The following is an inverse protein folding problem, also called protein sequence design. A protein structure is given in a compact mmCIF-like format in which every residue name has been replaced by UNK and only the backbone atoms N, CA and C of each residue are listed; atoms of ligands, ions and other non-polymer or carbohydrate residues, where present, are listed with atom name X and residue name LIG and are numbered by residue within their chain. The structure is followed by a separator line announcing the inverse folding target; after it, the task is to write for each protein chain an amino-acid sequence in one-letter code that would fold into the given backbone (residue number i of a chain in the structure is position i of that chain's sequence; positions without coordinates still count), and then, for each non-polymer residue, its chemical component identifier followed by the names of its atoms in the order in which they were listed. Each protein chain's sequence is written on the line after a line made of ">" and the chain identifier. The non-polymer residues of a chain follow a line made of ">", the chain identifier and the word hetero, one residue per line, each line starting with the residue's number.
data_IF_463558435292
#
_entry.id   IF_463558435292
#
_cell.length_a   1.000
_cell.length_b   1.000
_cell.length_c   1.000
_cell.angle_alpha   90.00
_cell.angle_beta   90.00
_cell.angle_gamma   90.00
#
_symmetry.space_group_name_H-M   'P 1'
#
loop_
_entity.id
_entity.type
_entity.pdbx_description
1 polymer ?
#
# COMPACT_ATOMS: atom_id res chain seq x y z
N UNK A 1 -20.68 32.44 -28.21
CA UNK A 1 -19.68 31.83 -28.25
C UNK A 1 -18.00 32.83 -28.13
N UNK A 2 -18.16 33.82 -27.76
CA UNK A 2 -17.18 35.04 -27.57
C UNK A 2 -17.12 34.83 -25.87
N UNK A 3 -18.01 34.79 -25.23
CA UNK A 3 -17.62 34.36 -23.67
C UNK A 3 -17.26 33.40 -22.73
N UNK A 4 -17.09 32.27 -23.31
CA UNK A 4 -16.11 31.11 -22.91
C UNK A 4 -15.14 31.53 -23.09
N UNK A 5 -14.60 32.14 -24.45
CA UNK A 5 -12.88 32.89 -24.77
C UNK A 5 -12.55 33.60 -24.20
N UNK A 6 -13.54 34.57 -23.40
CA UNK A 6 -12.54 35.60 -22.55
C UNK A 6 -12.49 34.77 -21.38
N UNK A 7 -13.68 34.21 -20.39
CA UNK A 7 -13.13 33.14 -19.09
C UNK A 7 -11.52 32.48 -19.70
N UNK A 8 -11.43 31.82 -20.46
CA UNK A 8 -10.05 30.84 -20.52
C UNK A 8 -8.92 31.65 -21.05
N UNK A 9 -9.04 33.21 -21.10
CA UNK A 9 -8.07 33.81 -20.76
C UNK A 9 -7.54 34.27 -19.70
N UNK A 10 -8.87 34.47 -18.24
CA UNK A 10 -8.03 34.45 -17.07
C UNK A 10 -7.34 34.04 -16.65
N UNK A 11 -6.10 34.41 -15.97
CA UNK A 11 -4.97 33.47 -15.30
C UNK A 11 -5.76 32.08 -14.16
N UNK A 12 -6.22 33.06 -13.68
CA UNK A 12 -7.76 31.98 -12.44
C UNK A 12 -8.38 31.06 -12.92
N UNK A 13 -8.54 31.11 -14.21
CA UNK A 13 -9.36 29.98 -15.34
C UNK A 13 -8.25 28.81 -15.29
N UNK A 14 -7.13 29.11 -15.73
CA UNK A 14 -6.07 27.91 -15.98
C UNK A 14 -5.64 27.48 -14.85
N UNK A 15 -5.74 28.17 -13.48
CA UNK A 15 -5.52 27.41 -11.87
C UNK A 15 -6.51 25.98 -12.00
N UNK A 16 -7.77 26.69 -11.88
CA UNK A 16 -8.97 26.34 -11.47
C UNK A 16 -8.92 24.98 -12.50
N UNK A 17 -8.67 24.76 -13.57
CA UNK A 17 -8.69 24.03 -14.69
C UNK A 17 -7.82 22.79 -14.39
N UNK A 18 -7.04 23.19 -13.78
CA UNK A 18 -5.44 21.93 -13.27
C UNK A 18 -6.14 21.34 -12.08
N UNK A 19 -6.75 21.83 -11.56
CA UNK A 19 -7.36 21.59 -10.23
C UNK A 19 -8.15 20.50 -10.60
N UNK A 20 -9.38 20.72 -11.80
CA UNK A 20 -10.23 19.78 -12.09
C UNK A 20 -10.08 18.77 -12.96
N UNK A 21 -8.58 19.20 -13.35
CA UNK A 21 -7.95 17.93 -14.03
C UNK A 21 -7.27 17.17 -13.30
N UNK A 22 -6.88 17.56 -12.18
CA UNK A 22 -5.94 16.53 -11.02
C UNK A 22 -7.24 15.81 -10.48
N UNK A 23 -8.26 16.31 -9.76
CA UNK A 23 -9.42 16.08 -9.43
C UNK A 23 -9.91 14.42 -10.31
N UNK A 24 -10.21 15.13 -11.38
CA UNK A 24 -9.90 14.06 -12.28
C UNK A 24 -9.02 12.73 -12.67
N UNK A 25 -8.13 13.09 -12.60
CA UNK A 25 -7.21 11.97 -12.44
C UNK A 25 -7.01 11.20 -10.81
N UNK A 26 -7.29 12.00 -9.63
CA UNK A 26 -7.62 10.86 -8.59
C UNK A 26 -8.61 10.09 -8.59
N UNK A 27 -10.15 10.77 -9.16
CA UNK A 27 -11.08 10.07 -9.17
C UNK A 27 -10.77 8.63 -9.99
N UNK A 28 -9.88 9.09 -11.32
CA UNK A 28 -10.03 7.77 -12.09
C UNK A 28 -8.87 6.60 -11.31
N UNK A 29 -8.10 7.08 -10.48
CA UNK A 29 -7.13 6.53 -9.99
C UNK A 29 -7.71 5.37 -8.74
N UNK A 30 -9.16 5.85 -8.21
CA UNK A 30 -9.69 5.40 -6.93
C UNK A 30 -10.18 3.80 -7.24
N UNK A 31 -10.14 3.28 -8.31
CA UNK A 31 -10.63 1.38 -8.27
C UNK A 31 -8.78 1.11 -8.43
N UNK A 32 -7.83 1.97 -8.47
CA UNK A 32 -6.44 1.23 -8.81
C UNK A 32 -5.40 1.58 -7.64
N UNK A 33 -6.28 2.66 -6.46
CA UNK A 33 -5.52 3.28 -5.22
C UNK A 33 -4.47 2.27 -4.95
N UNK A 34 -4.69 1.20 -4.28
CA UNK A 34 -4.79 0.03 -3.78
C UNK A 34 -3.10 -0.65 -4.30
N UNK A 35 -3.05 -0.79 -5.83
CA UNK A 35 -2.34 -1.01 -6.57
C UNK A 35 -1.30 -0.11 -7.31
N UNK A 36 -1.50 1.17 -7.17
CA UNK A 36 -0.43 2.43 -6.76
C UNK A 36 0.09 2.47 -5.87
N UNK A 37 -0.67 3.20 -4.87
CA UNK A 37 -0.12 2.92 -3.70
C UNK A 37 1.23 1.82 -2.99
N UNK A 38 1.22 0.40 -3.26
CA UNK A 38 1.66 -0.57 -3.42
C UNK A 38 2.42 -0.57 -3.92
N UNK A 39 2.55 -0.13 -5.36
CA UNK A 39 3.55 0.13 -6.44
C UNK A 39 4.68 0.85 -6.27
N UNK A 40 3.91 2.47 -5.49
CA UNK A 40 5.03 3.36 -5.24
C UNK A 40 5.86 2.91 -3.66
N UNK A 41 5.12 2.09 -2.93
CA UNK A 41 5.39 1.41 -1.93
C UNK A 41 7.00 0.41 -2.15
N UNK A 42 6.55 -0.59 -3.23
CA UNK A 42 8.05 -1.08 -3.59
C UNK A 42 8.84 -0.39 -4.06
N UNK A 43 8.48 0.73 -5.00
CA UNK A 43 9.40 1.35 -5.54
C UNK A 43 10.54 2.35 -4.54
N UNK A 44 10.08 3.06 -3.55
CA UNK A 44 10.88 3.38 -2.79
C UNK A 44 11.09 2.22 -2.12
N UNK A 45 10.68 1.14 -1.23
CA UNK A 45 11.41 0.19 -0.43
C UNK A 45 12.94 -0.12 -0.97
N UNK A 46 12.30 -0.56 -2.44
CA UNK A 46 13.78 -0.93 -3.43
C UNK A 46 14.70 -0.07 -3.52
N UNK A 47 14.08 1.48 -4.39
CA UNK A 47 15.31 2.54 -4.40
C UNK A 47 16.26 2.82 -2.87
N UNK A 48 15.21 2.73 -1.77
CA UNK A 48 16.29 2.99 -0.42
C UNK A 48 17.36 1.28 -0.19
N UNK A 49 16.87 0.25 -0.54
CA UNK A 49 17.78 -0.46 -0.26
C UNK A 49 18.76 -0.90 -1.65
N UNK A 50 18.24 0.05 -2.54
CA UNK A 50 19.41 -0.63 -3.96
C UNK A 50 20.69 0.71 -3.57
N UNK A 51 20.17 2.48 -2.94
CA UNK A 51 20.98 3.11 -2.36
C UNK A 51 21.49 2.70 -1.45
N UNK A 52 21.11 2.27 -0.20
CA UNK A 52 21.91 1.89 0.89
C UNK A 52 22.86 0.81 1.11
N UNK A 53 22.62 -0.28 -0.57
CA UNK A 53 23.71 -1.61 -1.04
C UNK A 53 24.80 -0.52 -1.36
N UNK A 54 24.62 0.45 -2.12
CA UNK A 54 25.66 0.86 -3.51
C UNK A 54 26.59 1.77 -2.46
N UNK A 55 26.26 2.44 -1.74
CA UNK A 55 26.80 3.19 -0.73
C UNK A 55 27.46 2.48 0.11
N UNK A 56 27.07 1.14 0.38
CA UNK A 56 27.44 0.39 1.67
C UNK A 56 28.94 -0.52 0.02
N UNK A 57 28.81 -0.88 -0.87
CA UNK A 57 29.52 -1.79 -1.37
C UNK A 57 30.37 -1.20 -2.41
N UNK A 58 30.17 0.42 -2.79
CA UNK A 58 30.87 0.99 -3.31
C UNK A 58 32.42 1.37 -3.25
N UNK A 59 32.60 0.59 -2.06
CA UNK A 59 34.03 0.75 -1.71
C UNK A 59 34.81 -0.83 -2.27
N UNK A 60 34.05 -2.02 -2.70
CA UNK A 60 34.63 -3.00 -3.24
C UNK A 60 34.23 -3.35 -4.74
N UNK A 61 33.16 -2.85 -5.33
CA UNK A 61 32.42 -3.52 -6.38
C UNK A 61 32.05 -1.90 -7.55
N UNK A 62 32.31 -1.88 -8.41
CA UNK A 62 31.25 -0.73 -9.20
C UNK A 62 30.27 -1.77 -10.00
N UNK A 63 29.21 -2.16 -9.26
CA UNK A 63 27.63 -2.37 -9.88
C UNK A 63 26.89 -1.36 -10.84
N UNK A 64 26.43 -2.38 -11.45
CA UNK A 64 25.11 -2.03 -12.68
C UNK A 64 24.35 -1.42 -12.47
N UNK A 65 23.58 -0.50 -11.93
CA UNK A 65 22.00 -0.32 -10.81
C UNK A 65 21.01 -1.34 -11.47
N UNK A 66 21.47 -1.11 -12.90
CA UNK A 66 20.29 -2.22 -13.51
C UNK A 66 20.24 -3.83 -12.63
N UNK A 67 21.45 -3.94 -13.08
CA UNK A 67 21.67 -5.49 -12.47
C UNK A 67 21.14 -5.57 -10.94
N UNK A 68 21.65 -4.80 -9.76
CA UNK A 68 21.05 -4.76 -8.59
C UNK A 68 19.73 -4.92 -8.39
N UNK A 69 18.84 -3.85 -9.38
CA UNK A 69 17.54 -3.90 -9.09
C UNK A 69 16.87 -5.44 -9.35
N UNK A 70 17.63 -6.03 -10.56
CA UNK A 70 16.87 -7.08 -11.16
C UNK A 70 17.35 -8.14 -9.54
N UNK A 71 17.79 -8.32 -9.11
CA UNK A 71 18.13 -9.27 -8.20
C UNK A 71 17.83 -9.21 -6.93
N UNK A 72 17.80 -7.81 -6.44
CA UNK A 72 16.51 -7.69 -5.54
C UNK A 72 14.90 -7.61 -5.40
N UNK A 73 14.42 -7.65 -6.82
CA UNK A 73 13.44 -7.85 -6.90
C UNK A 73 13.22 -9.70 -7.01
N UNK A 74 14.13 -10.36 -7.35
CA UNK A 74 14.34 -11.31 -7.56
C UNK A 74 13.87 -12.09 -5.94
N UNK A 75 14.79 -11.52 -5.15
CA UNK A 75 15.04 -11.83 -3.62
C UNK A 75 13.85 -11.87 -3.06
N UNK A 76 13.22 -10.25 -3.09
CA UNK A 76 12.12 -10.26 -2.34
C UNK A 76 10.99 -10.97 -3.43
N UNK A 77 10.51 -11.29 -4.29
CA UNK A 77 9.91 -12.21 -4.69
C UNK A 77 9.77 -13.52 -4.13
N UNK A 78 11.20 -14.17 -4.07
CA UNK A 78 11.02 -15.48 -3.41
C UNK A 78 11.15 -15.14 -2.12
N UNK A 79 11.30 -14.34 -1.15
CA UNK A 79 11.03 -14.48 0.12
C UNK A 79 9.60 -14.45 0.21
N UNK A 80 8.86 -13.67 -0.63
CA UNK A 80 7.45 -13.08 -0.59
C UNK A 80 6.66 -14.68 -0.56
N UNK A 81 7.11 -15.30 -1.45
CA UNK A 81 6.42 -16.73 -1.81
C UNK A 81 6.46 -17.74 -0.66
N UNK A 82 8.08 -17.76 -0.23
CA UNK A 82 8.61 -18.43 0.77
C UNK A 82 7.38 -17.94 1.95
N UNK A 83 7.49 -16.99 2.43
CA UNK A 83 6.63 -16.25 3.66
C UNK A 83 5.38 -17.24 3.61
N UNK A 84 4.80 -16.62 2.14
CA UNK A 84 3.17 -17.15 1.96
C UNK A 84 3.21 -18.56 1.95
N UNK A 85 4.01 -18.92 1.78
CA UNK A 85 3.85 -21.06 1.65
C UNK A 85 3.71 -21.29 2.88
N UNK A 86 5.08 -21.00 3.65
CA UNK A 86 5.50 -21.60 5.21
C UNK A 86 4.27 -20.98 6.07
N UNK A 87 4.56 -19.55 6.17
CA UNK A 87 3.61 -18.90 7.49
C UNK A 87 2.22 -19.11 7.50
N UNK A 88 1.39 -18.32 6.33
CA UNK A 88 0.49 -18.76 6.39
C UNK A 88 -0.40 -19.91 6.42
N UNK A 89 -0.12 -21.13 6.05
CA UNK A 89 -0.70 -22.34 6.51
C UNK A 89 -0.20 -22.17 8.01
N UNK A 90 0.95 -22.25 8.59
CA UNK A 90 1.21 -22.38 9.74
C UNK A 90 0.73 -21.30 10.81
N UNK A 91 0.05 -20.27 10.86
CA UNK A 91 -0.44 -19.40 11.61
C UNK A 91 -2.19 -19.70 11.88
N UNK A 92 -2.65 -20.48 10.31
CA UNK A 92 -4.00 -20.74 10.43
C UNK A 92 -4.06 -22.00 11.30
N UNK A 93 -3.33 -22.93 10.92
CA UNK A 93 -3.17 -24.37 11.91
C UNK A 93 -3.28 -24.36 13.09
N UNK A 94 -2.08 -23.09 13.42
CA UNK A 94 -1.80 -22.66 14.90
C UNK A 94 -3.32 -21.90 15.84
N UNK A 95 -4.16 -21.59 15.03
CA UNK A 95 -4.74 -20.54 15.10
C UNK A 95 -6.19 -21.85 15.47
N UNK A 96 -6.30 -22.63 14.70
CA UNK A 96 -7.21 -23.74 14.88
C UNK A 96 -7.32 -24.68 16.14
N UNK A 97 -5.70 -25.09 16.00
CA UNK A 97 -5.07 -26.28 17.65
C UNK A 97 -5.28 -25.34 18.69
N UNK A 98 -5.04 -23.94 18.96
CA UNK A 98 -5.51 -23.08 20.33
C UNK A 98 -6.85 -23.53 20.00
N UNK A 99 -7.67 -23.05 19.17
CA UNK A 99 -9.34 -23.09 18.83
C UNK A 99 -9.79 -24.26 19.54
N UNK A 100 -9.38 -25.66 19.25
CA UNK A 100 -9.92 -26.87 19.56
C UNK A 100 -9.11 -27.09 21.21
N UNK A 101 -8.04 -26.68 21.07
CA UNK A 101 -7.83 -26.83 22.40
C UNK A 101 -8.49 -25.93 23.71
N UNK A 102 -8.89 -25.15 23.30
CA UNK A 102 -9.70 -24.97 24.84
C UNK A 102 -11.28 -25.58 24.41
N UNK A 103 -11.88 -25.98 23.51
CA UNK A 103 -13.13 -26.45 23.58
C UNK A 103 -13.19 -27.74 23.60
N UNK A 104 -11.81 -28.72 23.84
CA UNK A 104 -11.49 -29.72 24.34
C UNK A 104 -11.38 -30.18 26.20
N UNK A 105 -12.73 -31.14 25.54
CA UNK A 105 -12.01 -32.13 27.49
C UNK A 105 -12.18 -31.37 28.97
N UNK A 106 -10.84 -31.27 28.85
CA UNK A 106 -10.67 -30.36 30.60
C UNK A 106 -10.92 -28.69 30.17
N UNK A 107 -10.39 -28.25 29.03
CA UNK A 107 -11.02 -27.00 29.02
C UNK A 107 -12.31 -26.51 29.07
N UNK A 108 -13.02 -27.36 28.57
CA UNK A 108 -14.82 -27.78 28.02
C UNK A 108 -15.69 -27.82 29.35
N UNK A 109 -15.08 -28.31 30.57
CA UNK A 109 -15.53 -28.10 32.19
C UNK A 109 -15.39 -26.70 32.83
N UNK A 110 -13.88 -26.49 32.45
CA UNK A 110 -13.90 -24.80 33.22
C UNK A 110 -14.98 -24.22 32.09
N UNK A 111 -14.94 -23.71 30.64
CA UNK A 111 -15.64 -22.94 30.21
C UNK A 111 -16.94 -23.41 30.40
N UNK A 112 -17.62 -24.27 31.11
CA UNK A 112 -18.94 -24.54 31.41
C UNK A 112 -19.12 -23.82 32.96
N UNK A 113 -18.45 -24.51 33.67
CA UNK A 113 -18.26 -23.59 35.23
C UNK A 113 -18.22 -22.14 34.86
N UNK A 114 -17.12 -21.38 34.26
CA UNK A 114 -17.23 -20.24 33.70
C UNK A 114 -18.44 -19.14 33.38
N UNK A 115 -19.39 -20.54 32.35
CA UNK A 115 -20.80 -19.65 31.89
C UNK A 115 -21.41 -20.15 32.92
N UNK A 116 -21.54 -20.77 33.70
CA UNK A 116 -22.53 -21.20 35.08
C UNK A 116 -22.10 -19.85 35.59
N UNK A 117 -21.40 -19.51 36.39
CA UNK A 117 -20.92 -18.25 36.88
C UNK A 117 -21.81 -17.21 36.65
N UNK A 118 -21.08 -16.75 35.26
CA UNK A 118 -21.47 -15.43 34.49
C UNK A 118 -22.58 -15.20 34.04
N UNK A 119 -23.62 -16.62 34.09
CA UNK A 119 -25.22 -16.74 33.85
C UNK A 119 -25.92 -15.69 34.39
N UNK A 120 -25.79 -15.99 35.94
CA UNK A 120 -26.97 -14.82 36.93
C UNK A 120 -26.38 -13.31 36.89
N UNK A 121 -25.54 -13.02 36.24
CA UNK A 121 -24.88 -11.57 35.95
C UNK A 121 -24.95 -10.97 34.67
N UNK A 122 -24.84 -11.45 33.63
CA UNK A 122 -24.77 -11.75 31.78
C UNK A 122 -25.61 -11.89 31.09
N UNK A 123 -26.25 -13.12 31.43
CA UNK A 123 -27.72 -14.17 31.04
C UNK A 123 -26.72 -15.13 30.19
N UNK A 124 -27.43 -15.60 29.15
CA UNK A 124 -26.91 -16.39 28.28
C UNK A 124 -25.89 -16.01 27.16
N UNK A 125 -24.76 -16.48 27.59
CA UNK A 125 -23.16 -16.12 26.95
C UNK A 125 -22.78 -17.72 26.61
N UNK A 126 -22.64 -17.60 25.04
CA UNK A 126 -22.15 -18.59 24.57
C UNK A 126 -20.40 -18.48 24.34
N UNK A 127 -19.58 -18.64 25.35
CA UNK A 127 -18.52 -18.54 24.82
C UNK A 127 -17.56 -19.22 24.07
N UNK A 128 -18.03 -20.09 23.64
CA UNK A 128 -17.69 -21.04 22.40
C UNK A 128 -18.29 -20.88 21.02
N UNK A 129 -19.34 -20.18 20.49
CA UNK A 129 -19.79 -19.52 19.93
C UNK A 129 -18.58 -18.49 19.59
N UNK A 130 -18.42 -17.36 21.29
CA UNK A 130 -17.75 -16.16 20.60
C UNK A 130 -16.26 -17.24 20.34
N UNK A 131 -15.77 -17.80 20.84
CA UNK A 131 -14.07 -18.87 20.39
C UNK A 131 -13.97 -18.97 18.92
N UNK A 132 -14.66 -19.10 18.72
CA UNK A 132 -15.48 -20.29 17.34
C UNK A 132 -15.39 -18.59 16.06
N UNK A 133 -16.35 -17.55 16.50
CA UNK A 133 -16.34 -16.48 15.82
C UNK A 133 -14.98 -16.25 15.42
N UNK A 134 -14.37 -15.62 16.98
CA UNK A 134 -12.82 -14.79 16.87
C UNK A 134 -11.73 -15.74 15.94
N UNK A 135 -11.63 -17.17 16.12
CA UNK A 135 -10.97 -17.89 14.82
C UNK A 135 -11.42 -17.66 13.47
N UNK A 136 -12.64 -17.60 13.19
CA UNK A 136 -13.48 -17.78 11.74
C UNK A 136 -12.88 -16.35 11.09
N UNK A 137 -12.93 -15.08 12.01
CA UNK A 137 -12.84 -13.92 11.65
C UNK A 137 -11.38 -14.18 11.46
N UNK A 138 -10.06 -14.77 12.06
CA UNK A 138 -8.76 -14.77 11.90
C UNK A 138 -8.47 -15.11 10.68
N UNK A 139 -9.20 -16.71 10.17
CA UNK A 139 -9.09 -17.00 8.63
C UNK A 139 -9.89 -16.27 7.75
N UNK A 140 -10.99 -15.36 7.95
CA UNK A 140 -11.36 -14.85 7.08
C UNK A 140 -10.44 -13.89 6.60
N UNK A 141 -9.72 -13.13 7.75
CA UNK A 141 -8.76 -12.01 7.47
C UNK A 141 -7.54 -12.69 6.79
N UNK A 142 -7.44 -13.67 7.08
CA UNK A 142 -6.16 -13.91 6.39
C UNK A 142 -6.13 -14.67 4.74
N UNK A 143 -7.91 -15.07 4.93
CA UNK A 143 -8.24 -15.18 3.26
C UNK A 143 -8.76 -13.94 2.65
N UNK A 144 -8.85 -12.74 3.28
CA UNK A 144 -9.17 -11.64 2.52
C UNK A 144 -7.73 -11.12 2.09
N UNK A 145 -6.66 -11.30 2.95
CA UNK A 145 -5.28 -10.93 2.70
C UNK A 145 -4.92 -11.68 1.55
N UNK A 146 -5.35 -12.98 1.40
CA UNK A 146 -5.02 -13.54 -0.11
C UNK A 146 -5.85 -12.94 -1.15
N UNK A 147 -6.68 -12.57 -1.45
CA UNK A 147 -7.51 -11.63 -1.47
C UNK A 147 -6.71 -10.33 -2.77
N UNK A 148 -5.90 -9.67 -1.69
CA UNK A 148 -5.22 -8.86 -1.52
C UNK A 148 -3.81 -9.08 -2.40
N UNK A 149 -3.84 -10.43 -2.64
CA UNK A 149 -1.96 -11.03 -2.90
C UNK A 149 -1.91 -10.87 -4.31
N UNK A 150 -3.00 -10.97 -5.41
CA UNK A 150 -2.90 -10.01 -6.08
C UNK A 150 -3.04 -8.97 -6.51
N UNK A 151 -3.06 -7.82 -6.04
CA UNK A 151 -2.31 -7.02 -6.20
C UNK A 151 -1.04 -6.50 -5.75
N UNK A 152 -0.66 -7.14 -4.51
CA UNK A 152 0.49 -7.17 -4.29
C UNK A 152 1.78 -7.68 -5.27
N UNK A 153 1.36 -8.59 -5.81
CA UNK A 153 1.92 -9.44 -7.32
C UNK A 153 2.07 -8.58 -8.28
N UNK A 154 1.17 -7.80 -8.99
CA UNK A 154 0.91 -6.74 -9.37
C UNK A 154 1.70 -5.33 -9.26
N UNK A 155 1.63 -5.24 -8.13
CA UNK A 155 2.66 -4.32 -7.81
C UNK A 155 3.54 -4.28 -7.84
N UNK A 156 4.41 -5.09 -7.22
CA UNK A 156 5.69 -5.65 -7.43
C UNK A 156 6.44 -5.99 -8.86
N UNK A 157 5.47 -6.02 -9.84
CA UNK A 157 5.68 -6.72 -11.20
C UNK A 157 5.70 -4.82 -11.84
N UNK A 158 5.10 -3.82 -11.29
CA UNK A 158 4.66 -2.77 -11.84
C UNK A 158 6.09 -1.79 -11.30
N UNK A 159 6.17 -2.12 -10.04
CA UNK A 159 7.28 -1.83 -9.42
C UNK A 159 8.98 -1.75 -9.99
N UNK A 160 8.60 -2.96 -10.59
CA UNK A 160 10.55 -3.89 -11.52
C UNK A 160 10.17 -2.71 -12.66
N UNK A 161 9.18 -3.13 -13.16
CA UNK A 161 9.56 -2.31 -14.63
C UNK A 161 8.89 -0.33 -14.61
N UNK A 162 8.62 0.05 -13.51
CA UNK A 162 8.89 1.99 -13.08
C UNK A 162 10.37 2.00 -12.62
N UNK A 163 11.52 1.03 -12.10
CA UNK A 163 12.25 1.09 -11.49
C UNK A 163 13.01 0.89 -12.62
N UNK A 164 13.29 -0.11 -13.28
CA UNK A 164 13.69 -0.41 -14.65
C UNK A 164 14.46 0.97 -15.98
N UNK A 165 12.79 0.97 -15.92
CA UNK A 165 12.19 2.23 -16.56
C UNK A 165 12.71 3.72 -16.18
N UNK A 166 13.14 3.99 -15.08
CA UNK A 166 13.60 4.84 -14.60
C UNK A 166 14.05 6.33 -15.08
N UNK A 167 15.17 6.22 -15.78
CA UNK A 167 15.56 7.01 -16.34
C UNK A 167 15.18 7.22 -17.72
N UNK A 168 14.23 6.79 -18.45
CA UNK A 168 13.11 6.98 -19.61
C UNK A 168 12.18 7.50 -18.80
N UNK A 169 11.26 7.27 -17.86
CA UNK A 169 10.21 8.08 -17.27
C UNK A 169 11.00 9.40 -17.01
N UNK A 170 11.99 9.92 -16.30
CA UNK A 170 12.72 10.96 -16.77
C UNK A 170 12.88 11.82 -17.39
N UNK A 171 13.18 11.08 -18.67
CA UNK A 171 13.46 11.72 -19.80
C UNK A 171 11.98 12.59 -20.23
N UNK A 172 11.34 11.58 -19.75
CA UNK A 172 9.98 11.76 -20.49
C UNK A 172 8.97 12.66 -19.53
N UNK A 173 9.42 13.19 -18.38
CA UNK A 173 8.49 14.16 -17.53
C UNK A 173 9.82 15.94 -18.11
N UNK A 174 10.89 15.69 -17.91
CA UNK A 174 11.82 16.56 -18.60
C UNK A 174 11.18 17.15 -19.96
N UNK A 175 11.28 15.90 -21.27
CA UNK A 175 10.89 16.97 -22.28
C UNK A 175 9.25 17.29 -21.99
N UNK A 176 8.50 16.66 -21.61
CA UNK A 176 6.64 17.65 -21.00
C UNK A 176 6.91 18.80 -20.27
N UNK A 177 7.56 18.90 -19.17
CA UNK A 177 8.65 20.56 -19.03
C UNK A 177 8.34 21.67 -19.94
N UNK A 178 8.97 20.73 -21.17
CA UNK A 178 9.05 22.19 -22.22
C UNK A 178 8.62 22.09 -23.20
N UNK A 179 6.97 21.19 -23.19
CA UNK A 179 6.65 20.88 -24.48
C UNK A 179 5.18 22.06 -24.00
N UNK A 180 4.54 22.09 -25.36
CA UNK A 180 2.90 22.60 -25.60
C UNK A 180 2.34 22.43 -24.21
N UNK A 181 2.74 21.64 -23.53
CA UNK A 181 1.83 21.27 -22.51
C UNK A 181 2.24 22.25 -21.05
N UNK A 182 3.25 22.66 -21.21
CA UNK A 182 4.16 22.99 -19.97
C UNK A 182 3.45 23.85 -18.92
N UNK A 183 2.42 24.42 -19.82
CA UNK A 183 1.47 25.48 -18.37
C UNK A 183 1.06 24.23 -17.37
N UNK A 184 0.25 23.51 -18.04
CA UNK A 184 -0.03 22.36 -16.89
C UNK A 184 0.62 21.40 -16.08
N UNK A 185 2.32 21.76 -16.42
CA UNK A 185 3.50 20.84 -16.05
C UNK A 185 3.36 21.80 -14.63
N UNK A 186 3.76 23.48 -14.74
CA UNK A 186 3.97 24.55 -13.68
C UNK A 186 3.11 24.33 -12.86
N UNK A 187 1.47 24.61 -13.05
CA UNK A 187 0.59 24.60 -12.11
C UNK A 187 0.39 23.11 -11.46
N UNK A 188 0.42 22.15 -11.68
CA UNK A 188 0.66 20.59 -11.02
C UNK A 188 2.10 21.31 -10.02
N UNK A 189 3.24 21.68 -10.77
CA UNK A 189 3.83 21.52 -9.42
C UNK A 189 3.97 22.90 -8.72
N UNK A 190 3.07 23.93 -8.92
CA UNK A 190 3.16 24.81 -7.79
C UNK A 190 2.14 24.06 -7.03
N UNK A 191 0.85 23.21 -7.31
CA UNK A 191 -0.32 23.21 -6.81
C UNK A 191 0.50 22.22 -5.59
N UNK A 192 0.96 20.99 -6.15
CA UNK A 192 2.19 19.89 -5.06
C UNK A 192 2.93 21.02 -4.35
N UNK A 193 3.65 21.48 -4.36
CA UNK A 193 4.68 22.71 -3.85
C UNK A 193 3.96 23.17 -2.41
N UNK A 194 2.49 23.82 -2.60
CA UNK A 194 1.23 24.47 -1.92
C UNK A 194 0.38 23.77 -1.01
N UNK A 195 0.50 22.72 -1.68
CA UNK A 195 -0.01 20.98 -0.71
C UNK A 195 1.18 20.55 0.05
N UNK A 196 2.23 20.28 0.04
CA UNK A 196 2.83 20.08 0.89
C UNK A 196 3.07 21.24 2.18
N UNK A 197 3.42 21.94 1.58
CA UNK A 197 3.58 23.16 2.66
C UNK A 197 2.24 23.50 3.25
N UNK A 198 1.50 23.00 2.79
CA UNK A 198 -0.24 22.77 4.01
C UNK A 198 -0.07 21.78 4.58
N UNK A 199 0.53 20.59 4.12
CA UNK A 199 -0.04 19.56 4.58
C UNK A 199 1.46 19.78 6.02
N UNK A 200 2.59 19.90 5.17
CA UNK A 200 3.93 20.49 6.69
C UNK A 200 3.41 21.24 7.72
N UNK A 201 2.60 22.09 7.76
CA UNK A 201 1.56 23.15 8.74
C UNK A 201 0.53 22.49 9.11
N UNK A 202 0.13 21.61 8.51
CA UNK A 202 -1.20 20.99 9.54
C UNK A 202 -0.50 19.61 10.40
N UNK A 203 0.32 19.14 10.21
CA UNK A 203 1.32 18.62 11.03
C UNK A 203 2.43 19.23 11.96
N UNK A 204 2.67 20.03 11.59
CA UNK A 204 3.69 20.67 12.39
C UNK A 204 2.58 21.60 13.44
N UNK A 205 1.51 21.65 13.09
CA UNK A 205 0.08 22.06 14.57
C UNK A 205 0.03 21.06 15.29
N UNK A 206 0.47 20.06 15.76
CA UNK A 206 -0.10 18.72 16.58
C UNK A 206 1.75 18.97 17.18
N UNK A 207 2.31 19.20 17.26
CA UNK A 207 3.32 19.04 18.62
C UNK A 207 3.63 20.20 18.97
#
# INVERSE_FOLDING_TARGET
>A
MSFLREIFKRETTKEISVFIIVAILIYALKNIIDLFLLTFLFTYLIYSLEKTIIINLRKYIKLKEMFLTIVLYFVIFTLLVYFVYKYIPLIVNQSIILANGFMGGKSQHNINKVQQYLYPLVGNVDIKGYLKNEVSTIVQFITSLGKWGINIILALVLSLFFMLERTNVRRFLIKFKTSKISIMYKYVVLFWKDFLIFLVRLFSFKY
#
